data_IF_630617940615
#
_entry.id   IF_630617940615
#
_cell.length_a   1.000
_cell.length_b   1.000
_cell.length_c   1.000
_cell.angle_alpha   90.00
_cell.angle_beta   90.00
_cell.angle_gamma   90.00
#
_symmetry.space_group_name_H-M   'P 1'
#
loop_
_entity.id
_entity.type
_entity.pdbx_description
1 polymer ?
#
# COMPACT_ATOMS: atom_id res chain seq x y z
N UNK A 1 3.71 -29.74 -2.42
CA UNK A 1 3.02 -28.99 -3.63
C UNK A 1 4.16 -27.98 -3.93
N UNK A 2 4.27 -27.60 -5.34
CA UNK A 2 5.31 -26.35 -5.62
C UNK A 2 4.27 -25.54 -6.55
N UNK A 3 4.21 -24.36 -5.38
CA UNK A 3 3.82 -23.44 -5.89
C UNK A 3 4.46 -22.16 -6.89
N UNK A 4 3.79 -21.99 -8.32
CA UNK A 4 4.61 -20.72 -8.80
C UNK A 4 4.19 -19.61 -8.97
N UNK A 5 4.62 -18.25 -8.53
CA UNK A 5 4.22 -17.14 -8.49
C UNK A 5 5.19 -16.69 -9.02
N UNK A 6 4.39 -15.60 -10.23
CA UNK A 6 5.55 -14.43 -11.19
C UNK A 6 6.17 -13.44 -10.42
N UNK A 7 5.47 -13.17 -9.16
CA UNK A 7 5.72 -12.25 -8.07
C UNK A 7 5.22 -12.24 -6.52
N UNK A 8 5.98 -12.22 -5.54
CA UNK A 8 5.83 -12.25 -4.40
C UNK A 8 6.45 -10.94 -3.77
N UNK A 9 5.39 -10.67 -2.87
CA UNK A 9 5.34 -9.11 -1.96
C UNK A 9 5.49 -9.41 -0.62
N UNK A 10 6.69 -8.91 0.43
CA UNK A 10 6.63 -9.26 1.81
C UNK A 10 6.17 -8.06 2.50
N UNK A 11 5.12 -8.47 3.32
CA UNK A 11 4.26 -8.11 4.38
C UNK A 11 2.90 -7.15 3.52
N UNK A 12 1.85 -7.96 4.28
CA UNK A 12 0.21 -7.50 3.73
C UNK A 12 -0.38 -6.48 4.74
N UNK A 13 0.86 -5.27 4.65
CA UNK A 13 0.59 -3.90 5.12
C UNK A 13 -0.39 -3.25 3.84
N UNK A 14 -0.61 -1.91 4.26
CA UNK A 14 -1.41 -0.84 3.00
C UNK A 14 -0.45 -1.16 2.01
N UNK A 15 0.75 -0.78 2.16
CA UNK A 15 1.42 -0.55 0.68
C UNK A 15 1.74 -2.17 -0.04
N UNK A 16 1.81 -3.02 0.34
CA UNK A 16 2.21 -4.60 0.30
C UNK A 16 0.46 -4.98 -0.30
N UNK A 17 -0.70 -4.97 0.23
CA UNK A 17 -2.54 -4.93 -0.68
C UNK A 17 -2.28 -4.39 -1.71
N UNK A 18 -2.37 -2.94 -1.41
CA UNK A 18 -2.13 -2.15 -2.81
C UNK A 18 -1.01 -2.70 -3.40
N UNK A 19 0.08 -2.56 -3.40
CA UNK A 19 1.02 -3.60 -4.41
C UNK A 19 0.24 -4.28 -5.08
N UNK A 20 0.06 -6.20 -4.60
CA UNK A 20 -0.59 -6.79 -4.74
C UNK A 20 -1.80 -6.67 -5.69
N UNK A 21 -2.83 -5.77 -5.91
CA UNK A 21 -3.66 -4.80 -6.40
C UNK A 21 -3.20 -3.94 -7.57
N UNK A 22 -2.35 -3.41 -7.40
CA UNK A 22 -1.39 -3.26 -8.56
C UNK A 22 -0.93 -4.04 -9.42
N UNK A 23 -0.36 -5.24 -8.97
CA UNK A 23 0.72 -5.90 -9.94
C UNK A 23 -0.18 -7.00 -10.78
N UNK A 24 -1.48 -7.65 -10.42
CA UNK A 24 -2.20 -8.55 -10.99
C UNK A 24 -2.64 -8.37 -11.80
N UNK A 25 -2.72 -9.07 -12.71
CA UNK A 25 -3.64 -9.24 -14.24
C UNK A 25 -3.69 -10.57 -14.76
N UNK A 26 -4.42 -10.44 -16.24
CA UNK A 26 -4.92 -11.99 -16.32
C UNK A 26 -3.85 -13.36 -16.75
N UNK A 27 -2.13 -12.95 -17.08
CA UNK A 27 -1.15 -13.21 -17.08
C UNK A 27 0.07 -13.36 -16.00
N UNK A 28 -0.38 -12.97 -14.63
CA UNK A 28 0.58 -13.14 -13.71
C UNK A 28 -0.25 -13.74 -12.40
N UNK A 29 0.37 -14.41 -11.19
CA UNK A 29 0.02 -14.96 -10.12
C UNK A 29 1.26 -14.32 -9.05
N UNK A 30 0.02 -13.16 -8.64
CA UNK A 30 0.84 -12.84 -7.18
C UNK A 30 0.96 -13.02 -5.76
N UNK A 31 1.98 -13.52 -5.21
CA UNK A 31 1.56 -14.11 -3.21
C UNK A 31 2.07 -12.62 -2.58
N UNK A 32 0.96 -12.33 -1.63
CA UNK A 32 1.82 -11.89 -0.41
C UNK A 32 1.67 -12.43 0.60
N UNK A 33 2.89 -12.27 1.30
CA UNK A 33 3.48 -12.65 2.39
C UNK A 33 3.44 -12.04 3.63
N UNK A 34 2.70 -12.58 4.77
CA UNK A 34 2.52 -11.56 6.08
C UNK A 34 2.90 -12.70 7.41
N UNK A 35 3.30 -12.09 8.24
CA UNK A 35 4.66 -12.37 9.43
C UNK A 35 3.43 -12.68 10.37
N UNK A 36 2.58 -11.90 10.26
CA UNK A 36 1.40 -11.82 11.57
C UNK A 36 0.47 -12.84 11.35
N UNK A 37 -0.44 -13.10 12.13
CA UNK A 37 -1.76 -14.11 11.83
C UNK A 37 -2.66 -13.32 11.11
N UNK A 38 -2.62 -11.98 10.53
CA UNK A 38 -3.37 -11.01 9.99
C UNK A 38 -3.12 -10.14 9.52
N UNK A 39 -3.66 -9.87 7.61
CA UNK A 39 -2.79 -8.78 7.11
C UNK A 39 -3.44 -7.32 7.81
N UNK A 40 -2.69 -6.26 7.76
CA UNK A 40 -2.54 -4.91 7.78
C UNK A 40 -3.13 -4.68 9.55
N UNK A 41 -2.53 -5.67 10.51
CA UNK A 41 -2.65 -5.37 12.20
C UNK A 41 -2.59 -3.82 12.41
N UNK A 42 -1.54 -3.53 11.89
CA UNK A 42 -1.08 -2.19 12.10
C UNK A 42 -2.13 -1.16 11.57
N UNK A 43 -2.18 -1.65 10.83
CA UNK A 43 -3.43 -0.27 9.67
C UNK A 43 -4.93 -0.45 10.17
N UNK A 44 -5.35 -1.51 10.87
CA UNK A 44 -6.30 -1.83 12.02
C UNK A 44 -6.42 -0.65 12.58
N UNK A 45 -5.37 -0.79 13.31
CA UNK A 45 -5.07 0.29 15.04
C UNK A 45 -4.64 1.88 14.55
N UNK A 46 -4.98 2.08 13.26
CA UNK A 46 -4.70 3.46 12.90
C UNK A 46 -6.24 4.45 13.21
N UNK A 47 -5.93 5.66 13.47
CA UNK A 47 -6.83 6.56 13.59
C UNK A 47 -7.64 5.80 14.77
N UNK A 48 -7.19 5.24 16.09
CA UNK A 48 -7.78 4.92 16.88
C UNK A 48 -8.79 3.79 17.12
N UNK A 49 -8.52 2.59 16.30
CA UNK A 49 -9.33 1.86 15.54
C UNK A 49 -10.45 1.77 14.51
N UNK A 50 -10.26 3.19 14.04
CA UNK A 50 -10.97 3.75 12.95
C UNK A 50 -10.35 3.64 11.34
N UNK A 51 -9.36 3.06 11.68
CA UNK A 51 -8.41 3.02 10.22
C UNK A 51 -8.63 4.49 9.45
N UNK A 52 -7.73 5.27 9.67
CA UNK A 52 -7.40 6.30 9.56
C UNK A 52 -6.78 5.68 7.29
N UNK A 53 -7.53 5.73 7.04
CA UNK A 53 -7.24 5.11 5.25
C UNK A 53 -6.73 6.13 4.45
N UNK A 54 -6.83 7.47 4.34
CA UNK A 54 -6.46 8.97 3.81
C UNK A 54 -6.68 9.98 4.43
N UNK A 55 -6.90 11.15 3.48
CA UNK A 55 -7.47 12.29 3.64
C UNK A 55 -7.74 13.10 1.68
N UNK A 56 -8.59 13.94 2.08
CA UNK A 56 -9.34 14.14 1.04
C UNK A 56 -8.31 16.03 0.98
N UNK A 57 -7.39 16.34 1.41
CA UNK A 57 -6.71 17.26 1.09
C UNK A 57 -6.39 16.92 -0.36
N UNK A 58 -6.23 18.20 -1.13
CA UNK A 58 -5.43 18.47 -2.09
C UNK A 58 -3.79 18.10 -2.20
N UNK A 59 -3.62 17.47 -3.65
CA UNK A 59 -2.25 17.04 -3.74
C UNK A 59 -0.80 17.84 -3.12
N UNK A 60 -0.79 19.33 -3.37
CA UNK A 60 -0.14 20.25 -2.78
C UNK A 60 0.59 19.99 -1.03
N UNK A 61 -0.94 20.12 -0.51
CA UNK A 61 -1.13 19.99 1.34
C UNK A 61 -0.51 18.35 1.13
N UNK A 62 -1.20 17.75 0.97
CA UNK A 62 -0.35 16.25 0.83
C UNK A 62 1.24 16.39 1.39
N UNK A 63 1.43 16.34 -0.27
CA UNK A 63 3.12 17.13 -0.48
C UNK A 63 3.91 17.56 0.86
N UNK A 64 3.33 18.84 1.17
CA UNK A 64 3.92 19.92 1.71
C UNK A 64 3.64 18.74 3.09
N UNK A 65 2.76 18.10 3.78
CA UNK A 65 2.70 17.37 5.20
C UNK A 65 3.74 16.51 5.24
N UNK A 66 4.84 15.98 3.93
CA UNK A 66 5.72 15.22 4.50
C UNK A 66 7.00 15.82 4.34
N UNK A 67 7.50 17.14 4.38
CA UNK A 67 8.35 18.01 4.34
C UNK A 67 8.91 17.80 3.49
N UNK A 68 10.37 18.22 3.67
CA UNK A 68 11.92 18.20 2.74
C UNK A 68 11.43 16.85 1.20
N UNK A 69 11.26 15.81 1.75
CA UNK A 69 10.77 14.90 1.08
C UNK A 69 9.80 14.66 0.04
N UNK A 70 8.71 15.20 0.72
CA UNK A 70 7.34 15.28 0.06
C UNK A 70 7.37 15.66 -1.67
N UNK A 71 8.52 15.77 -2.34
CA UNK A 71 7.84 16.24 -3.52
C UNK A 71 8.58 14.91 -4.12
N UNK A 72 8.91 13.99 -3.46
CA UNK A 72 8.85 12.54 -4.26
C UNK A 72 8.10 11.73 -4.21
N UNK A 73 7.03 12.35 -3.43
CA UNK A 73 5.45 11.95 -3.92
C UNK A 73 4.79 11.75 -4.92
N UNK A 74 5.08 13.37 -6.14
CA UNK A 74 4.08 14.17 -6.85
C UNK A 74 4.24 13.27 -8.24
N UNK A 75 5.20 12.42 -7.94
CA UNK A 75 4.52 11.09 -9.40
C UNK A 75 3.83 10.02 -8.83
N UNK A 76 3.39 9.43 -7.60
CA UNK A 76 2.81 8.61 -7.39
C UNK A 76 1.40 8.71 -6.79
N UNK A 77 1.35 10.09 -6.48
CA UNK A 77 0.34 10.83 -6.13
C UNK A 77 -0.66 11.49 -7.38
N UNK A 78 -0.08 12.00 -8.36
CA UNK A 78 -1.15 12.24 -9.66
C UNK A 78 -1.24 11.35 -10.33
N UNK A 79 -0.69 9.60 -10.27
CA UNK A 79 -1.21 8.54 -11.56
C UNK A 79 -2.08 7.65 -10.27
N UNK A 80 -2.10 7.98 -8.68
CA UNK A 80 -3.08 7.06 -8.07
C UNK A 80 -4.31 7.74 -7.36
N UNK A 81 -4.06 9.32 -7.21
CA UNK A 81 -5.54 10.34 -6.30
C UNK A 81 -6.42 10.44 -7.46
#
# INVERSE_FOLDING_TARGET
MNYKYDIAIIGAGPAGIMAGISAINSLNKVCILEKNSSAGKKLLISGKGRCNVTTSKDIREIVNAFGKNGKFLYGALTRFS
#
